data_IF_040081772600
#
_entry.id   IF_040081772600
#
_cell.length_a   1.000
_cell.length_b   1.000
_cell.length_c   1.000
_cell.angle_alpha   90.00
_cell.angle_beta   90.00
_cell.angle_gamma   90.00
#
_symmetry.space_group_name_H-M   'P 1'
#
loop_
_entity.id
_entity.type
_entity.pdbx_description
1 polymer ?
#
# COMPACT_ATOMS: atom_id res chain seq x y z
N UNK A 1 1.86 4.92 16.87
CA UNK A 1 2.13 5.24 15.32
C UNK A 1 1.05 4.72 14.18
N UNK A 2 0.50 3.38 14.73
CA UNK A 2 -0.36 2.42 13.83
C UNK A 2 -1.79 2.72 13.99
N UNK A 3 -1.93 3.34 15.30
CA UNK A 3 -2.97 3.10 16.42
C UNK A 3 -4.55 3.98 15.10
N UNK A 4 -5.33 3.08 15.75
CA UNK A 4 -6.70 3.86 14.76
C UNK A 4 -7.00 5.53 14.20
N UNK A 5 -6.84 6.13 15.32
CA UNK A 5 -6.80 7.52 15.05
C UNK A 5 -5.85 8.28 14.13
N UNK A 6 -4.30 7.33 14.25
CA UNK A 6 -3.44 8.03 13.10
C UNK A 6 -3.54 7.24 11.94
N UNK A 7 -4.20 6.57 11.52
CA UNK A 7 -5.01 5.20 10.59
C UNK A 7 -5.62 6.44 9.57
N UNK A 8 -6.33 6.81 10.18
CA UNK A 8 -7.60 7.50 10.13
C UNK A 8 -7.09 9.33 9.47
N UNK A 9 -6.31 9.94 10.27
CA UNK A 9 -5.70 11.06 10.05
C UNK A 9 -4.52 11.09 8.87
N UNK A 10 -4.27 10.48 8.88
CA UNK A 10 -2.60 9.60 7.76
C UNK A 10 -4.00 9.64 6.04
N UNK A 11 -4.93 9.35 6.31
CA UNK A 11 -5.69 9.05 5.06
C UNK A 11 -5.70 10.72 4.01
N UNK A 12 -6.56 11.44 5.60
CA UNK A 12 -7.02 12.92 5.43
C UNK A 12 -5.73 13.35 4.59
N UNK A 13 -4.53 13.26 5.32
CA UNK A 13 -3.30 14.19 5.45
C UNK A 13 -2.85 13.90 3.72
N UNK A 14 -2.90 12.46 3.88
CA UNK A 14 -2.37 12.05 2.39
C UNK A 14 -3.33 12.16 0.48
N UNK A 15 -4.44 12.89 1.36
CA UNK A 15 -5.34 13.62 0.63
C UNK A 15 -4.89 14.95 -0.39
N UNK A 16 -3.90 15.55 0.85
CA UNK A 16 -3.56 16.89 0.54
C UNK A 16 -2.30 16.98 -1.00
N UNK A 17 -2.65 17.55 -2.21
CA UNK A 17 -2.01 17.49 -3.35
C UNK A 17 -0.56 18.04 -2.90
N UNK A 18 -0.39 18.98 -2.31
CA UNK A 18 0.63 19.42 -1.40
C UNK A 18 1.87 18.85 -0.65
N UNK A 19 1.39 17.85 0.10
CA UNK A 19 2.12 17.06 0.94
C UNK A 19 2.22 15.66 0.10
N UNK A 20 1.39 15.21 -0.47
CA UNK A 20 1.83 14.33 -1.85
C UNK A 20 2.81 14.39 -2.65
N UNK A 21 3.02 15.93 -3.36
CA UNK A 21 4.38 16.25 -3.95
C UNK A 21 5.47 16.33 -3.14
N UNK A 22 5.34 16.57 -1.97
CA UNK A 22 6.46 16.46 -1.21
C UNK A 22 6.91 15.19 -0.93
N UNK A 23 5.89 14.50 -0.84
CA UNK A 23 6.39 12.63 -0.26
C UNK A 23 6.86 12.38 -1.59
N UNK A 24 6.10 12.04 -2.85
CA UNK A 24 6.56 11.99 -4.03
C UNK A 24 8.19 12.08 -4.38
N UNK A 25 8.60 13.40 -4.19
CA UNK A 25 9.63 13.93 -4.34
C UNK A 25 11.00 13.21 -3.60
N UNK A 26 10.32 13.08 -2.28
CA UNK A 26 11.01 12.21 -1.53
C UNK A 26 11.57 10.95 -1.42
N UNK A 27 10.34 10.21 -1.95
CA UNK A 27 10.68 9.32 -2.04
C UNK A 27 11.55 9.04 -3.94
N UNK A 28 11.73 9.58 -4.36
CA UNK A 28 11.93 9.80 -5.85
C UNK A 28 13.66 9.76 -5.36
N UNK A 29 14.08 10.65 -4.64
CA UNK A 29 15.10 11.43 -4.17
C UNK A 29 16.17 10.22 -3.51
N UNK A 30 15.16 9.54 -2.57
CA UNK A 30 15.08 8.72 -1.48
C UNK A 30 16.16 7.01 -2.69
N UNK A 31 15.62 6.76 -3.31
CA UNK A 31 15.69 5.60 -4.51
C UNK A 31 16.76 5.85 -5.33
N UNK A 32 17.26 7.28 -6.13
CA UNK A 32 18.11 7.95 -6.71
C UNK A 32 19.19 7.51 -6.11
N UNK A 33 19.40 8.20 -4.63
CA UNK A 33 20.41 8.21 -3.59
C UNK A 33 20.91 6.53 -3.33
N UNK A 34 20.30 5.55 -3.69
CA UNK A 34 20.42 4.05 -3.25
C UNK A 34 20.61 3.53 -4.54
N UNK A 35 20.47 4.32 -5.46
CA UNK A 35 20.56 3.18 -7.04
C UNK A 35 19.75 2.44 -6.98
N UNK A 36 18.56 2.64 -6.36
CA UNK A 36 17.22 1.56 -6.33
C UNK A 36 16.71 1.74 -5.22
N UNK A 37 15.95 0.41 -5.04
CA UNK A 37 14.89 -0.17 -4.12
C UNK A 37 13.93 -0.82 -4.30
N UNK A 38 13.70 -1.14 -2.41
CA UNK A 38 12.07 -2.00 -2.81
C UNK A 38 11.25 -0.87 -2.04
N UNK A 39 10.27 -0.53 -2.64
CA UNK A 39 9.20 0.40 -1.86
C UNK A 39 7.61 0.11 -1.67
N UNK A 40 6.86 0.29 -0.80
CA UNK A 40 5.69 -0.21 -0.87
C UNK A 40 4.85 1.53 -0.45
N UNK A 41 3.35 1.24 -1.23
CA UNK A 41 2.84 2.28 -0.99
C UNK A 41 1.54 2.11 -1.74
N UNK A 42 0.84 3.22 -1.71
CA UNK A 42 -0.66 3.05 -2.81
C UNK A 42 -0.84 3.21 -4.00
N UNK A 43 0.57 4.07 -4.37
CA UNK A 43 0.53 4.80 -5.22
C UNK A 43 1.81 5.00 -6.37
N UNK A 44 2.97 4.02 -5.45
CA UNK A 44 4.26 3.70 -6.10
C UNK A 44 4.13 3.46 -7.48
N UNK A 45 3.83 2.70 -8.02
CA UNK A 45 3.20 2.12 -9.41
C UNK A 45 2.62 2.54 -10.54
N UNK A 46 2.33 3.49 -9.69
CA UNK A 46 1.74 4.69 -10.65
C UNK A 46 1.63 5.59 -10.66
N UNK A 47 2.39 6.36 -9.85
CA UNK A 47 2.67 8.50 -9.53
C UNK A 47 3.85 8.47 -9.36
N UNK A 48 4.39 7.27 -8.17
CA UNK A 48 5.66 7.98 -7.90
C UNK A 48 6.90 7.16 -9.19
N UNK A 49 6.79 5.81 -9.05
CA UNK A 49 7.81 5.66 -9.81
C UNK A 49 7.33 4.47 -11.20
N UNK A 50 6.28 5.16 -12.05
CA UNK A 50 5.74 4.53 -13.11
C UNK A 50 6.45 3.84 -14.17
N UNK A 51 8.22 4.23 -13.94
CA UNK A 51 8.89 3.37 -14.97
C UNK A 51 9.46 1.98 -14.24
N UNK A 52 9.07 1.98 -12.99
CA UNK A 52 9.59 0.81 -11.49
C UNK A 52 10.07 -0.82 -12.77
N UNK A 53 10.98 -1.20 -12.58
CA UNK A 53 11.18 -2.31 -13.41
C UNK A 53 10.18 -3.50 -13.27
N UNK A 54 9.79 -3.53 -11.93
CA UNK A 54 8.75 -4.45 -11.70
C UNK A 54 7.36 -3.95 -10.32
N UNK A 55 6.59 -4.11 -10.81
CA UNK A 55 5.54 -3.48 -10.01
C UNK A 55 4.73 -4.34 -9.76
N UNK A 56 4.20 -4.38 -8.48
CA UNK A 56 3.31 -5.59 -7.76
C UNK A 56 2.35 -4.95 -7.14
N UNK A 57 1.13 -5.27 -7.47
CA UNK A 57 -0.16 -5.20 -6.69
C UNK A 57 -0.58 -6.17 -5.55
N UNK A 58 -0.46 -6.37 -4.80
CA UNK A 58 -0.94 -7.04 -3.49
C UNK A 58 -2.12 -6.53 -3.07
N UNK A 59 -2.96 -7.94 -2.82
CA UNK A 59 -4.51 -7.76 -2.80
C UNK A 59 -4.49 -9.00 -1.79
N UNK A 60 -5.67 -8.89 -1.19
CA UNK A 60 -6.32 -10.02 -0.37
C UNK A 60 -7.86 -9.76 -0.27
N UNK A 61 -8.77 -10.84 0.25
CA UNK A 61 -10.01 -10.58 0.58
C UNK A 61 -10.31 -9.43 1.77
N UNK A 62 -11.32 -8.46 1.71
CA UNK A 62 -11.54 -7.65 2.73
C UNK A 62 -11.33 -8.78 3.95
N UNK A 63 -12.47 -9.87 4.04
CA UNK A 63 -12.38 -10.54 5.59
C UNK A 63 -11.01 -10.91 6.15
N UNK A 64 -10.13 -11.15 5.04
CA UNK A 64 -8.61 -11.59 5.28
C UNK A 64 -7.73 -10.72 5.95
N UNK A 65 -7.66 -9.41 5.11
CA UNK A 65 -7.31 -7.99 5.00
C UNK A 65 -7.71 -7.26 7.10
N UNK A 66 -9.37 -7.49 7.21
CA UNK A 66 -9.49 -7.21 8.26
C UNK A 66 -9.15 -8.26 9.20
N UNK A 67 -8.84 -9.03 9.25
CA UNK A 67 -8.37 -10.43 10.03
C UNK A 67 -7.02 -10.19 10.33
N UNK A 68 -5.96 -10.13 9.27
CA UNK A 68 -4.53 -9.59 9.59
C UNK A 68 -4.84 -8.49 10.51
N UNK A 69 -5.14 -7.14 9.95
CA UNK A 69 -4.89 -6.12 10.41
C UNK A 69 -5.53 -6.14 12.58
N UNK A 70 -6.75 -6.86 12.55
CA UNK A 70 -7.30 -6.88 13.94
C UNK A 70 -6.03 -8.09 14.71
N UNK A 71 -5.45 -9.10 14.15
CA UNK A 71 -3.90 -9.42 15.00
C UNK A 71 -2.83 -8.36 15.38
N UNK A 72 -2.36 -7.38 14.41
CA UNK A 72 -2.00 -6.02 14.78
C UNK A 72 -1.90 -5.36 15.53
N UNK A 73 -3.62 -5.08 15.89
CA UNK A 73 -3.86 -3.54 16.51
C UNK A 73 -5.15 -4.76 17.56
N UNK A 74 -4.69 -5.20 18.91
CA UNK A 74 -5.18 -6.03 19.53
C UNK A 74 -6.19 -5.19 20.19
N UNK A 75 -6.97 -3.88 20.55
CA UNK A 75 -7.89 -3.19 21.54
C UNK A 75 -8.77 -3.42 20.04
N UNK A 76 -9.10 -3.63 19.15
CA UNK A 76 -10.41 -3.07 17.82
C UNK A 76 -11.26 -4.76 17.65
N UNK A 77 -11.92 -4.62 17.80
CA UNK A 77 -12.95 -5.93 17.09
C UNK A 77 -12.55 -5.81 15.57
N UNK A 78 -12.93 -7.28 15.09
CA UNK A 78 -12.68 -7.59 13.67
C UNK A 78 -13.59 -6.51 13.10
N UNK A 79 -15.05 -6.27 13.09
CA UNK A 79 -16.06 -5.42 12.56
C UNK A 79 -15.39 -4.02 12.22
N UNK A 80 -15.01 -3.42 13.14
CA UNK A 80 -14.25 -2.03 13.40
C UNK A 80 -13.16 -1.67 12.63
N UNK A 81 -12.22 -3.15 12.44
CA UNK A 81 -10.98 -2.83 11.80
C UNK A 81 -11.81 -3.11 10.24
N UNK A 82 -12.81 -3.39 9.55
CA UNK A 82 -12.53 -3.89 8.53
C UNK A 82 -13.85 -2.70 8.26
N UNK A 83 -14.57 -1.81 9.06
CA UNK A 83 -15.13 -0.61 8.40
C UNK A 83 -14.22 0.30 8.03
N UNK A 84 -13.40 0.28 9.59
CA UNK A 84 -11.95 1.48 9.07
C UNK A 84 -11.54 1.20 7.42
N UNK A 85 -10.51 0.22 7.52
CA UNK A 85 -10.24 -0.52 5.93
C UNK A 85 -10.66 -0.51 5.17
N UNK A 86 -12.16 -0.75 4.89
CA UNK A 86 -12.93 0.05 3.96
C UNK A 86 -13.10 1.33 3.56
N UNK A 87 -12.94 2.34 4.25
CA UNK A 87 -12.83 2.95 4.89
C UNK A 87 -11.96 4.31 4.16
N UNK A 88 -10.87 3.66 4.64
CA UNK A 88 -9.36 4.25 3.96
C UNK A 88 -9.52 3.88 2.43
N UNK A 89 -9.67 2.81 1.69
CA UNK A 89 -9.29 2.22 0.92
C UNK A 89 -10.51 3.24 -0.17
N UNK A 90 -11.77 3.44 0.35
CA UNK A 90 -12.76 4.18 -0.42
C UNK A 90 -11.94 6.36 -0.33
N UNK A 91 -11.39 6.07 0.36
CA UNK A 91 -10.80 7.61 0.41
C UNK A 91 -9.33 7.63 -0.70
N UNK A 92 -8.68 6.95 -0.25
CA UNK A 92 -7.48 6.86 -1.18
C UNK A 92 -7.92 6.64 -2.94
N UNK A 93 -8.74 5.70 -2.89
CA UNK A 93 -9.25 5.52 -4.63
C UNK A 93 -10.14 6.55 -4.75
N UNK A 94 -10.73 7.28 -4.18
CA UNK A 94 -11.29 8.85 -4.54
C UNK A 94 -10.65 10.33 -4.54
N UNK A 95 -9.09 9.92 -4.01
CA UNK A 95 -8.64 10.87 -3.92
C UNK A 95 -8.17 11.72 -5.70
N UNK A 96 -8.23 12.90 -5.77
CA UNK A 96 -7.68 13.19 -6.53
C UNK A 96 -5.95 13.40 -7.25
N UNK A 97 -5.26 13.57 -6.20
CA UNK A 97 -4.08 13.29 -5.75
C UNK A 97 -3.78 12.37 -5.82
N UNK A 98 -2.84 11.33 -6.87
CA UNK A 98 -2.00 9.75 -6.38
C UNK A 98 -3.13 9.31 -5.98
N UNK A 99 -4.34 8.69 -6.44
CA UNK A 99 -5.17 7.98 -5.87
C UNK A 99 -4.51 6.48 -5.76
N UNK A 100 -5.33 5.40 -5.07
CA UNK A 100 -5.36 3.67 -4.93
C UNK A 100 -5.44 3.33 -6.26
N UNK A 101 -4.42 2.46 -7.29
CA UNK A 101 -4.96 2.36 -8.44
C UNK A 101 -3.98 1.26 -8.29
N UNK A 102 -4.20 0.18 -9.33
CA UNK A 102 -3.51 -1.05 -9.72
C UNK A 102 -3.01 -0.40 -10.81
N UNK A 103 -1.56 -0.35 -11.21
CA UNK A 103 -0.94 0.44 -12.40
C UNK A 103 -1.14 -0.84 -13.49
N UNK A 104 -1.29 -0.38 -14.70
CA UNK A 104 -1.47 -1.59 -15.76
C UNK A 104 -0.83 -2.62 -16.20
N UNK A 105 0.66 -2.26 -15.72
CA UNK A 105 1.96 -2.88 -16.43
C UNK A 105 2.25 -3.95 -14.67
N UNK A 106 0.91 -3.72 -13.67
CA UNK A 106 1.84 -4.43 -12.10
C UNK A 106 0.83 -6.04 -12.48
N UNK A 107 1.77 -6.58 -11.88
CA UNK A 107 1.80 -8.36 -11.49
C UNK A 107 0.68 -8.08 -10.12
N UNK A 108 -0.37 -8.86 -10.55
CA UNK A 108 -1.34 -9.12 -9.55
C UNK A 108 -1.22 -10.40 -8.63
N UNK A 109 -0.76 -10.03 -7.05
CA UNK A 109 -0.71 -10.95 -6.85
C UNK A 109 -2.14 -11.37 -5.44
N UNK A 110 -2.61 -12.22 -5.30
CA UNK A 110 -3.65 -12.21 -4.45
C UNK A 110 -2.99 -13.17 -3.09
N UNK A 111 -3.24 -12.60 -2.30
CA UNK A 111 -2.45 -13.04 -0.66
C UNK A 111 -3.19 -13.74 0.09
N UNK A 112 -4.84 -13.43 -0.23
CA UNK A 112 -5.39 -14.40 0.41
C UNK A 112 -5.03 -15.52 1.17
N UNK A 113 -4.74 -16.54 0.38
CA UNK A 113 -3.93 -17.62 1.36
C UNK A 113 -2.76 -18.02 1.07
N UNK A 114 -2.08 -17.13 1.08
CA UNK A 114 -0.61 -17.21 1.78
C UNK A 114 0.15 -16.69 2.97
N UNK A 115 0.91 -17.67 3.36
CA UNK A 115 1.57 -17.32 4.13
C UNK A 115 2.49 -15.72 3.73
N UNK A 116 3.26 -15.22 4.84
CA UNK A 116 4.05 -14.05 5.08
C UNK A 116 5.53 -14.51 4.03
N UNK A 117 5.87 -15.76 4.17
CA UNK A 117 7.07 -16.54 3.17
C UNK A 117 6.79 -17.07 2.30
N UNK A 118 5.57 -17.28 1.72
CA UNK A 118 5.67 -17.68 0.30
C UNK A 118 5.36 -16.46 -0.48
N UNK A 119 4.53 -15.43 0.17
CA UNK A 119 4.70 -13.70 -0.39
C UNK A 119 5.85 -13.37 -0.67
N UNK A 120 6.77 -13.68 -0.12
CA UNK A 120 8.04 -13.41 0.05
C UNK A 120 8.56 -13.89 -1.64
N UNK A 121 8.60 -15.34 -1.17
CA UNK A 121 9.34 -16.05 -1.60
C UNK A 121 8.86 -15.46 -3.40
N UNK A 122 7.75 -15.58 -3.66
CA UNK A 122 6.36 -15.12 -4.86
C UNK A 122 7.54 -14.27 -5.21
N UNK A 123 7.39 -13.19 -4.79
CA UNK A 123 8.18 -11.45 -5.65
C UNK A 123 9.83 -11.92 -5.28
N UNK A 124 10.29 -12.80 -4.69
CA UNK A 124 11.77 -12.72 -4.70
C UNK A 124 12.56 -13.48 -5.99
N UNK A 125 11.67 -14.60 -6.21
CA UNK A 125 11.42 -15.18 -7.64
C UNK A 125 11.19 -13.95 -8.67
N UNK A 126 10.58 -13.24 -8.67
CA UNK A 126 10.10 -12.25 -9.83
C UNK A 126 11.42 -11.66 -9.92
N UNK A 127 11.72 -11.09 -8.81
CA UNK A 127 13.15 -9.89 -8.95
C UNK A 127 14.08 -10.17 -9.66
N UNK A 128 14.46 -11.68 -9.27
CA UNK A 128 15.45 -12.27 -9.51
C UNK A 128 15.74 -13.38 -11.07
N UNK A 129 14.20 -13.29 -11.51
CA UNK A 129 13.72 -13.49 -12.68
C UNK A 129 13.80 -12.47 -13.67
#
# INVERSE_FOLDING_TARGET
IRGPEVTRAVSLVAANPDVRRDLVRRQREWAADRGGGVLEGRDIGTVVFPDAQLKVYLTARPEVRAERRSKEVADLSYEAVATDLARRDALDQGREASPLAEADDALVVDTSDLSIDEVVEALATKVGG
#
